data_IF_220783552683
#
_entry.id   IF_220783552683
#
_cell.length_a   1.000
_cell.length_b   1.000
_cell.length_c   1.000
_cell.angle_alpha   90.00
_cell.angle_beta   90.00
_cell.angle_gamma   90.00
#
_symmetry.space_group_name_H-M   'P 1'
#
loop_
_entity.id
_entity.type
_entity.pdbx_description
1 polymer ?
#
# COMPACT_ATOMS: atom_id res chain seq x y z
N UNK A 1 -8.11 -14.76 2.55
CA UNK A 1 -7.74 -13.94 3.70
C UNK A 1 -6.78 -13.28 3.51
N UNK A 2 -5.97 -12.82 2.85
CA UNK A 2 -4.79 -12.01 2.67
C UNK A 2 -5.08 -10.56 3.22
N UNK A 3 -5.73 -9.53 2.85
CA UNK A 3 -5.94 -8.32 3.36
C UNK A 3 -7.19 -7.79 4.04
N UNK A 4 -8.14 -9.44 5.01
CA UNK A 4 -8.52 -9.26 5.66
C UNK A 4 -8.62 -8.91 7.07
N UNK A 5 -7.03 -9.00 7.27
CA UNK A 5 -6.57 -9.06 8.80
C UNK A 5 -6.84 -7.82 9.39
N UNK A 6 -7.11 -7.59 10.67
CA UNK A 6 -7.15 -6.88 11.59
C UNK A 6 -5.80 -5.77 11.17
N UNK A 7 -4.72 -5.63 11.47
CA UNK A 7 -3.03 -5.18 11.24
C UNK A 7 -3.74 -4.54 9.69
N UNK A 8 -3.80 -5.14 8.50
CA UNK A 8 -4.02 -4.82 7.14
C UNK A 8 -4.83 -3.58 7.01
N UNK A 9 -6.13 -4.01 7.63
CA UNK A 9 -7.35 -3.12 7.55
C UNK A 9 -6.73 -1.71 8.45
N UNK A 10 -5.92 -2.00 9.65
CA UNK A 10 -5.74 -0.64 10.10
C UNK A 10 -3.85 0.03 8.82
N UNK A 11 -3.52 -0.31 8.37
CA UNK A 11 -2.29 -0.02 7.40
C UNK A 11 -3.63 0.59 6.24
N UNK A 12 -3.95 -0.22 5.69
CA UNK A 12 -5.13 0.34 4.74
C UNK A 12 -5.43 1.17 4.92
N UNK A 13 -6.62 2.33 6.02
CA UNK A 13 -6.92 3.15 6.56
C UNK A 13 -6.09 4.10 6.64
N UNK A 14 -4.71 4.18 6.72
CA UNK A 14 -3.59 5.03 7.25
C UNK A 14 -3.44 5.40 5.65
N UNK A 15 -3.04 4.70 4.85
CA UNK A 15 -2.95 4.81 3.26
C UNK A 15 -4.31 5.48 2.46
N UNK A 16 -5.03 5.03 3.04
CA UNK A 16 -6.14 5.37 2.26
C UNK A 16 -6.56 7.33 2.33
N UNK A 17 -5.89 7.39 3.34
CA UNK A 17 -5.99 9.29 3.48
C UNK A 17 -4.96 9.73 2.71
N UNK A 18 -4.11 9.57 2.14
CA UNK A 18 -3.08 9.48 1.26
C UNK A 18 -3.40 10.44 0.50
N UNK A 19 -3.45 11.66 -0.66
CA UNK A 19 -4.15 12.69 -1.49
C UNK A 19 -4.89 11.96 -2.82
N UNK A 20 -3.42 10.67 -2.91
CA UNK A 20 -3.94 10.06 -4.51
C UNK A 20 -5.36 8.95 -4.13
N UNK A 21 -5.70 8.34 -3.18
CA UNK A 21 -6.72 7.69 -2.69
C UNK A 21 -7.92 8.13 -2.05
N UNK A 22 -7.96 9.32 -1.82
CA UNK A 22 -8.93 10.45 -1.04
C UNK A 22 -10.12 9.67 -1.43
N UNK A 23 -11.05 9.16 -1.15
CA UNK A 23 -12.41 9.46 -1.27
C UNK A 23 -12.83 8.27 -2.49
N UNK A 24 -11.64 7.40 -3.19
CA UNK A 24 -12.35 6.34 -4.29
C UNK A 24 -12.53 5.68 -3.98
N UNK A 25 -11.54 4.86 -2.68
CA UNK A 25 -11.78 3.18 -2.85
C UNK A 25 -11.50 2.75 -0.99
N UNK A 26 -12.37 1.97 -0.68
CA UNK A 26 -12.93 1.08 0.39
C UNK A 26 -12.69 0.04 0.54
N UNK A 27 -12.13 -0.37 0.25
CA UNK A 27 -11.11 -1.82 0.62
C UNK A 27 -10.17 -1.94 -0.15
N UNK A 28 -8.83 -2.37 0.46
CA UNK A 28 -7.55 -3.15 -0.58
C UNK A 28 -7.40 -4.07 -1.66
N UNK A 29 -8.38 -4.77 -1.60
CA UNK A 29 -8.83 -5.70 -2.52
C UNK A 29 -9.55 -5.40 -3.59
N UNK A 30 -10.57 -3.91 -3.61
CA UNK A 30 -10.95 -3.39 -4.56
C UNK A 30 -9.76 -2.64 -5.31
N UNK A 31 -9.31 -2.07 -4.39
CA UNK A 31 -8.32 -1.39 -5.61
C UNK A 31 -7.36 -1.82 -6.17
N UNK A 32 -7.05 -3.21 -5.65
CA UNK A 32 -6.01 -4.06 -6.59
C UNK A 32 -6.34 -5.26 -7.71
N UNK A 33 -7.55 -5.35 -7.34
CA UNK A 33 -8.50 -5.77 -8.27
C UNK A 33 -8.79 -4.57 -9.16
N UNK A 34 -9.03 -3.57 -9.03
CA UNK A 34 -8.83 -2.31 -10.17
C UNK A 34 -7.67 -1.94 -10.98
N UNK A 35 -6.88 -2.17 -9.94
CA UNK A 35 -5.31 -2.33 -11.17
C UNK A 35 -5.01 -3.17 -11.52
N UNK A 36 -5.50 -4.40 -11.51
CA UNK A 36 -5.60 -5.48 -11.84
C UNK A 36 -5.90 -5.19 -13.54
N UNK A 37 -7.20 -5.11 -13.43
CA UNK A 37 -7.79 -4.53 -14.81
C UNK A 37 -7.64 -3.61 -15.55
N UNK A 38 -6.30 -2.67 -15.26
CA UNK A 38 -5.80 -1.66 -15.74
C UNK A 38 -6.06 -0.29 -16.15
N UNK A 39 -7.50 -0.36 -14.87
CA UNK A 39 -8.36 0.98 -15.01
C UNK A 39 -7.30 2.27 -14.29
N UNK A 40 -7.00 2.59 -13.88
CA UNK A 40 -6.20 3.25 -13.04
C UNK A 40 -4.70 3.50 -13.36
N UNK A 41 -4.34 3.47 -14.18
CA UNK A 41 -2.64 3.60 -14.62
C UNK A 41 -2.26 4.57 -15.40
N UNK A 42 -3.21 5.20 -15.72
CA UNK A 42 -2.69 6.72 -16.62
C UNK A 42 -2.36 8.25 -15.66
N UNK A 43 -1.56 8.59 -16.36
CA UNK A 43 -1.24 10.27 -15.58
C UNK A 43 0.12 9.74 -14.40
N UNK A 44 0.50 10.81 -13.84
CA UNK A 44 1.22 10.72 -12.87
C UNK A 44 0.58 10.19 -11.85
N UNK A 45 -1.14 10.77 -11.33
CA UNK A 45 -1.14 10.48 -10.40
C UNK A 45 -1.98 8.49 -10.21
N UNK A 46 -2.09 7.99 -11.79
CA UNK A 46 -2.04 6.94 -11.91
C UNK A 46 -1.11 6.04 -11.30
N UNK A 47 0.05 6.56 -12.12
CA UNK A 47 1.43 5.76 -11.45
C UNK A 47 1.38 6.27 -10.27
N UNK A 48 1.51 7.34 -9.18
CA UNK A 48 1.36 7.17 -8.01
C UNK A 48 0.43 6.03 -7.17
N UNK A 49 -0.74 6.05 -7.64
CA UNK A 49 -1.46 5.11 -6.94
C UNK A 49 -0.86 3.55 -7.38
N UNK A 50 -0.68 3.41 -8.41
CA UNK A 50 0.16 1.98 -8.16
C UNK A 50 0.95 1.35 -7.47
N UNK A 51 1.85 2.64 -7.65
CA UNK A 51 3.25 2.51 -6.74
C UNK A 51 2.55 2.26 -5.26
N UNK A 52 1.84 3.12 -4.30
CA UNK A 52 1.71 3.28 -3.10
C UNK A 52 0.86 1.62 -2.89
N UNK A 53 -0.15 1.18 -3.92
CA UNK A 53 -0.43 -0.11 -3.52
C UNK A 53 0.19 -0.85 -4.11
N UNK A 54 1.53 -0.99 -4.86
CA UNK A 54 1.92 -2.18 -4.65
C UNK A 54 3.27 -2.10 -4.06
N UNK A 55 3.77 -0.74 -3.35
CA UNK A 55 4.41 -0.90 -2.04
C UNK A 55 3.75 -1.16 -1.01
N UNK A 56 2.47 -1.11 -0.44
CA UNK A 56 1.58 -1.36 0.11
C UNK A 56 1.33 -3.21 0.47
N UNK A 57 1.00 -3.52 -0.45
CA UNK A 57 0.39 -5.11 -0.84
C UNK A 57 2.05 -5.56 -0.50
N UNK A 58 3.28 -5.16 -0.87
CA UNK A 58 4.69 -5.82 -0.81
C UNK A 58 5.65 -5.23 0.74
N UNK A 59 4.82 -4.51 1.48
CA UNK A 59 5.36 -4.35 3.02
C UNK A 59 3.93 -5.09 4.05
N UNK A 60 3.01 -5.54 3.33
CA UNK A 60 1.66 -6.61 4.33
C UNK A 60 2.70 -7.54 4.36
N UNK A 61 2.84 -8.33 2.76
CA UNK A 61 3.40 -9.44 2.33
C UNK A 61 4.63 -9.74 3.59
N UNK A 62 5.76 -8.91 3.28
CA UNK A 62 6.62 -9.07 4.09
C UNK A 62 6.76 -8.96 5.32
N UNK A 63 5.73 -8.28 6.00
CA UNK A 63 5.61 -8.52 7.48
C UNK A 63 5.01 -9.54 7.78
N UNK A 64 3.97 -10.46 6.85
CA UNK A 64 3.12 -11.63 7.16
C UNK A 64 4.41 -12.47 7.31
N UNK A 65 5.00 -12.82 6.35
CA UNK A 65 5.99 -13.51 6.01
C UNK A 65 7.20 -13.74 7.24
N UNK A 66 7.39 -12.61 7.82
CA UNK A 66 8.42 -12.27 9.06
C UNK A 66 7.86 -12.70 10.10
N UNK A 67 6.71 -12.80 10.24
CA UNK A 67 5.59 -13.43 11.39
C UNK A 67 5.62 -14.52 11.13
N UNK A 68 5.49 -15.35 10.34
CA UNK A 68 5.37 -16.94 9.92
C UNK A 68 6.58 -17.62 10.24
N UNK A 69 7.78 -16.85 9.58
CA UNK A 69 9.08 -17.67 9.88
C UNK A 69 10.38 -16.78 10.97
N UNK A 70 9.80 -16.21 11.27
CA UNK A 70 10.60 -15.22 13.07
C UNK A 70 9.94 -14.85 13.90
N UNK A 71 9.12 -15.45 14.03
CA UNK A 71 8.19 -15.10 15.30
C UNK A 71 8.11 -13.65 15.88
N UNK A 72 8.15 -12.98 14.24
CA UNK A 72 8.16 -11.39 15.06
C UNK A 72 6.79 -10.76 14.70
N UNK A 73 6.47 -10.40 15.62
CA UNK A 73 5.24 -9.07 15.96
C UNK A 73 5.37 -7.99 15.31
N UNK A 74 4.69 -8.14 14.41
CA UNK A 74 5.20 -6.95 13.51
C UNK A 74 4.48 -5.93 13.47
N UNK A 75 4.41 -4.49 14.09
CA UNK A 75 4.16 -3.03 14.53
C UNK A 75 3.19 -2.64 13.44
N UNK A 76 1.90 -1.98 13.45
CA UNK A 76 1.19 -1.17 12.12
C UNK A 76 2.26 0.04 11.87
N UNK A 77 2.29 0.85 12.94
CA UNK A 77 3.61 1.73 13.06
C UNK A 77 4.95 1.83 11.94
N UNK A 78 5.01 0.51 12.22
CA UNK A 78 6.74 0.42 11.48
C UNK A 78 6.31 -0.09 9.95
N UNK A 79 5.21 -0.89 9.72
CA UNK A 79 4.57 -0.88 8.11
C UNK A 79 4.30 0.60 7.54
N UNK A 80 3.82 1.42 8.30
CA UNK A 80 3.19 2.17 7.88
C UNK A 80 4.32 3.25 7.57
N UNK A 81 5.31 3.40 8.21
CA UNK A 81 6.36 4.41 7.90
C UNK A 81 7.05 3.54 7.04
N UNK A 82 7.37 2.45 7.00
CA UNK A 82 8.38 1.96 6.05
C UNK A 82 7.46 2.07 4.68
N UNK A 83 5.91 2.04 4.30
CA UNK A 83 5.43 2.33 3.11
C UNK A 83 5.80 4.04 2.66
N UNK A 84 5.50 4.90 3.61
CA UNK A 84 5.90 6.55 3.14
C UNK A 84 7.26 6.45 3.00
N UNK A 85 8.42 5.89 3.65
CA UNK A 85 9.50 5.93 3.37
C UNK A 85 9.77 5.61 1.73
N UNK A 86 9.60 4.16 1.45
CA UNK A 86 9.68 3.90 0.19
C UNK A 86 8.69 4.49 -0.76
N UNK A 87 7.87 5.28 -0.67
CA UNK A 87 6.79 6.45 -1.10
C UNK A 87 7.49 7.11 -1.98
N UNK A 88 8.01 7.74 -0.62
CA UNK A 88 8.64 9.25 -1.12
C UNK A 88 10.35 8.76 -1.60
N UNK A 89 10.47 7.72 -1.32
CA UNK A 89 12.02 7.20 -2.25
C UNK A 89 11.47 7.24 -3.79
N UNK A 90 10.48 6.49 -4.09
CA UNK A 90 10.00 5.99 -5.13
C UNK A 90 9.97 7.24 -6.14
N UNK A 91 9.25 8.31 -5.41
CA UNK A 91 8.53 9.13 -6.23
C UNK A 91 9.33 9.92 -6.28
N UNK A 92 10.31 10.72 -5.57
CA UNK A 92 11.57 11.58 -6.17
C UNK A 92 12.28 10.97 -7.35
N UNK A 93 12.63 9.21 -7.05
CA UNK A 93 13.11 8.74 -8.01
C UNK A 93 12.79 8.45 -9.60
N UNK A 94 11.14 9.03 -9.30
CA UNK A 94 10.79 8.99 -10.17
C UNK A 94 10.14 10.38 -11.16
N UNK A 95 10.68 11.30 -10.43
CA UNK A 95 10.34 12.52 -10.61
C UNK A 95 8.70 12.79 -11.25
N UNK A 96 7.88 12.20 -10.21
CA UNK A 96 6.82 12.33 -10.29
C UNK A 96 6.09 13.75 -9.68
N UNK A 97 7.33 14.90 -9.32
CA UNK A 97 7.17 16.28 -9.09
C UNK A 97 7.85 16.77 -9.84
#
# INVERSE_FOLDING_TARGET
MFFSCRKSLQIWAHIRDLPPFRKRFTSLQRITDSLIRGRSTSGVQGKFRCLTIAITIYCIWLSKNKLNFKDYQFSVVEVISKIKFLLYRQVHLLHLF
#
